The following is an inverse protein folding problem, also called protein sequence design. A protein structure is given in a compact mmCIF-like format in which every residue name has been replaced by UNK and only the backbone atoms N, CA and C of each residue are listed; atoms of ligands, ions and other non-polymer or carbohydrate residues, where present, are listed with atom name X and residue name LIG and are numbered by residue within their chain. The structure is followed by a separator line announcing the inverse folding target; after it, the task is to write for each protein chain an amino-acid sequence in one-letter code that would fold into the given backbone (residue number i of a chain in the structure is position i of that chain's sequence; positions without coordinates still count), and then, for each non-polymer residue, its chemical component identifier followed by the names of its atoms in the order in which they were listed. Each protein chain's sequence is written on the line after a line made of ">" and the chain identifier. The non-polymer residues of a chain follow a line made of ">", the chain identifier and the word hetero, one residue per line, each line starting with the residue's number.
data_IF_948519220757
#
_entry.id   IF_948519220757
#
_cell.length_a   1.000
_cell.length_b   1.000
_cell.length_c   1.000
_cell.angle_alpha   90.00
_cell.angle_beta   90.00
_cell.angle_gamma   90.00
#
_symmetry.space_group_name_H-M   'P 1'
#
loop_
_entity.id
_entity.type
_entity.pdbx_description
1 polymer ?
#
# COMPACT_ATOMS: atom_id res chain seq x y z
N UNK A 1 -11.06 27.03 15.38
CA UNK A 1 -10.98 26.28 16.35
C UNK A 1 -9.15 26.34 16.99
N UNK A 2 -9.33 26.85 18.73
CA UNK A 2 -7.45 27.41 18.61
C UNK A 2 -6.00 25.86 18.93
N UNK A 3 -5.55 26.22 18.02
CA UNK A 3 -4.63 25.26 18.40
C UNK A 3 -4.09 25.44 19.73
N UNK A 4 -4.06 24.25 20.70
CA UNK A 4 -3.81 24.09 22.06
C UNK A 4 -2.40 23.64 22.49
N UNK A 5 -1.90 24.68 22.43
CA UNK A 5 -0.28 24.74 22.38
C UNK A 5 0.10 23.88 23.75
N UNK A 6 -0.54 23.99 25.01
CA UNK A 6 -0.52 23.34 25.98
C UNK A 6 -0.17 21.62 26.26
N UNK A 7 -1.04 21.03 25.15
CA UNK A 7 -0.66 20.02 25.24
C UNK A 7 0.11 19.53 24.02
N UNK A 8 0.62 20.42 23.33
CA UNK A 8 2.07 20.04 21.99
C UNK A 8 3.45 19.99 23.38
N UNK A 9 3.53 21.13 24.06
CA UNK A 9 4.41 21.59 24.63
C UNK A 9 4.23 20.01 25.89
N UNK A 10 3.82 19.36 26.07
CA UNK A 10 3.55 17.99 27.60
C UNK A 10 4.29 17.12 26.55
N UNK A 11 4.22 16.76 25.23
CA UNK A 11 4.34 16.02 24.22
C UNK A 11 5.74 15.76 23.83
N UNK A 12 6.40 16.99 23.45
CA UNK A 12 7.33 17.68 22.74
C UNK A 12 8.70 17.27 23.43
N UNK A 13 8.54 18.11 25.14
CA UNK A 13 9.06 18.36 26.19
C UNK A 13 10.09 17.42 26.92
N UNK A 14 9.40 16.30 26.61
CA UNK A 14 9.65 14.77 27.29
C UNK A 14 10.44 13.55 26.13
N UNK A 15 10.53 14.43 24.86
CA UNK A 15 11.13 13.52 23.58
C UNK A 15 10.17 12.30 23.19
N UNK A 16 8.72 12.47 23.81
CA UNK A 16 7.41 11.91 23.73
C UNK A 16 6.32 11.74 22.46
N UNK A 17 6.78 12.50 21.72
CA UNK A 17 6.08 12.40 20.54
C UNK A 17 6.48 14.25 19.76
N UNK A 18 6.12 14.19 18.54
CA UNK A 18 6.52 15.65 17.80
C UNK A 18 5.01 15.19 17.18
N UNK A 19 3.86 16.81 16.87
CA UNK A 19 3.01 16.48 15.70
C UNK A 19 3.81 17.51 14.71
N UNK A 20 3.48 17.33 13.63
CA UNK A 20 4.04 17.89 11.95
C UNK A 20 2.37 17.83 11.09
N UNK A 21 2.05 19.05 11.02
CA UNK A 21 0.87 19.19 10.24
C UNK A 21 1.27 19.17 8.93
N UNK A 22 0.58 18.17 7.93
CA UNK A 22 0.73 17.62 6.36
C UNK A 22 -0.26 18.76 5.75
N UNK A 23 0.22 19.88 5.07
CA UNK A 23 -0.92 20.95 4.76
C UNK A 23 -1.78 20.74 3.59
N UNK A 24 -2.80 21.17 3.46
CA UNK A 24 -3.97 21.19 3.16
C UNK A 24 -4.26 19.87 1.96
N UNK A 25 -3.18 20.16 0.81
CA UNK A 25 -3.46 19.83 -0.66
C UNK A 25 -2.97 17.71 -0.50
N UNK A 26 -2.03 17.66 0.79
CA UNK A 26 -1.69 16.54 0.86
C UNK A 26 -2.33 15.79 2.15
N UNK A 27 -3.25 14.59 2.30
CA UNK A 27 -3.62 14.11 3.71
C UNK A 27 -3.02 12.72 3.15
N UNK A 28 -2.05 12.38 4.10
CA UNK A 28 -1.71 10.88 4.17
C UNK A 28 -2.61 9.74 4.99
N UNK A 29 -2.44 9.09 3.95
CA UNK A 29 -3.59 7.53 4.62
C UNK A 29 -2.70 6.31 4.89
N UNK A 30 -1.90 6.16 4.47
CA UNK A 30 -0.89 5.10 4.87
C UNK A 30 0.83 5.98 4.76
N UNK A 31 1.20 4.69 6.13
CA UNK A 31 2.38 4.58 6.22
C UNK A 31 3.17 3.46 6.24
N UNK A 32 4.31 3.22 5.46
CA UNK A 32 4.79 1.97 5.82
C UNK A 32 6.89 2.58 6.69
N UNK A 33 7.60 1.96 7.30
CA UNK A 33 8.57 1.99 7.47
C UNK A 33 9.78 0.68 7.96
N UNK A 34 10.79 0.82 6.99
CA UNK A 34 11.53 -0.58 7.51
C UNK A 34 12.36 -0.05 9.00
N UNK A 35 12.77 1.26 8.91
CA UNK A 35 13.85 1.78 9.65
C UNK A 35 13.49 2.95 10.35
N UNK A 36 14.15 3.92 11.76
CA UNK A 36 13.74 4.65 12.26
C UNK A 36 14.26 6.20 11.54
N UNK A 37 14.90 5.71 10.47
CA UNK A 37 15.36 7.09 9.39
C UNK A 37 14.90 6.81 7.82
N UNK A 38 13.94 5.96 7.89
CA UNK A 38 13.25 5.23 6.57
C UNK A 38 11.65 4.92 6.70
N UNK A 39 10.92 5.76 6.16
CA UNK A 39 9.07 5.55 6.36
C UNK A 39 8.68 6.51 4.82
N UNK A 40 7.83 5.69 4.62
CA UNK A 40 7.02 6.36 2.93
C UNK A 40 5.74 6.47 3.93
N UNK A 41 4.70 7.87 3.28
CA UNK A 41 3.80 8.02 3.31
C UNK A 41 3.16 8.14 2.12
N UNK A 42 1.79 7.62 1.90
CA UNK A 42 0.88 7.90 0.63
C UNK A 42 -0.60 8.62 1.07
N UNK A 43 -0.84 8.92 0.21
CA UNK A 43 -2.39 9.26 0.37
C UNK A 43 -3.35 10.11 -1.25
N UNK A 44 -3.56 11.25 -0.91
CA UNK A 44 -4.58 11.69 -1.59
C UNK A 44 -3.32 12.39 -2.81
N UNK A 45 -4.17 12.64 -4.06
CA UNK A 45 -3.34 13.22 -5.28
C UNK A 45 -2.16 12.61 -5.90
N UNK A 46 -2.08 11.81 -5.18
CA UNK A 46 -1.02 10.34 -5.30
C UNK A 46 0.69 11.29 -4.75
N UNK A 47 -0.14 11.67 -3.47
CA UNK A 47 1.15 12.70 -2.72
C UNK A 47 2.34 11.19 -2.00
N UNK A 48 3.51 11.65 -2.49
CA UNK A 48 4.29 10.49 -1.47
C UNK A 48 5.20 11.50 -0.29
N UNK A 49 5.33 11.10 0.68
CA UNK A 49 6.62 11.96 1.60
C UNK A 49 7.17 10.92 2.30
N UNK A 50 8.68 11.33 2.20
CA UNK A 50 9.81 10.19 3.05
C UNK A 50 9.97 11.29 4.29
N UNK A 51 10.52 9.91 4.89
CA UNK A 51 11.31 10.47 6.00
C UNK A 51 12.48 9.77 6.65
N UNK A 52 13.08 11.14 6.20
CA UNK A 52 14.45 10.50 6.14
C UNK A 52 15.35 10.32 8.04
N UNK A 53 14.91 10.48 8.69
CA UNK A 53 14.89 10.45 10.38
C UNK A 53 15.39 11.85 11.04
N UNK A 54 15.44 12.64 9.96
CA UNK A 54 15.27 14.73 10.54
C UNK A 54 14.25 15.01 10.03
N UNK A 55 13.31 14.81 8.59
CA UNK A 55 12.67 15.83 8.27
C UNK A 55 12.13 14.66 6.78
N UNK A 56 10.54 15.36 6.75
CA UNK A 56 9.73 15.04 6.49
C UNK A 56 9.84 15.64 4.76
N UNK A 57 9.96 15.09 3.63
CA UNK A 57 9.88 15.72 2.50
C UNK A 57 8.83 15.05 1.10
N UNK A 58 8.36 15.94 0.38
CA UNK A 58 7.16 15.39 -0.46
C UNK A 58 8.22 14.82 -1.18
N UNK A 59 7.68 14.11 -2.18
CA UNK A 59 8.19 13.12 -3.72
C UNK A 59 6.96 13.73 -4.12
N UNK A 60 7.10 13.81 -5.77
CA UNK A 60 5.90 13.87 -6.65
C UNK A 60 6.33 11.96 -7.22
N UNK A 61 5.09 12.08 -7.24
CA UNK A 61 4.97 10.37 -7.70
C UNK A 61 4.28 10.52 -9.34
N UNK A 62 4.23 11.53 -9.98
CA UNK A 62 3.33 11.95 -11.29
C UNK A 62 1.82 11.58 -11.20
N UNK A 63 1.96 10.49 -10.01
CA UNK A 63 -0.25 10.03 -10.30
C UNK A 63 -0.66 11.06 -9.62
N UNK A 64 -1.70 12.03 -10.45
CA UNK A 64 -2.92 12.30 -10.10
C UNK A 64 -4.19 11.91 -9.33
N UNK A 65 -3.32 10.73 -9.03
CA UNK A 65 -5.10 9.67 -8.30
C UNK A 65 -4.49 9.55 -6.56
N UNK A 66 -5.28 9.34 -5.78
CA UNK A 66 -4.92 8.97 -4.70
C UNK A 66 -4.19 7.40 -4.02
N UNK A 67 -2.93 7.69 -3.76
CA UNK A 67 -2.45 5.97 -3.59
C UNK A 67 -2.79 5.56 -2.00
N UNK A 68 -3.12 4.28 -2.14
CA UNK A 68 -4.00 3.70 -0.74
C UNK A 68 -3.05 2.62 0.29
N UNK A 69 -1.97 2.12 -0.45
CA UNK A 69 -0.66 1.38 0.20
C UNK A 69 0.30 1.65 -0.32
N UNK A 70 1.69 1.78 0.62
CA UNK A 70 2.76 1.85 0.48
C UNK A 70 3.61 0.74 1.24
N UNK A 71 4.70 0.06 0.46
CA UNK A 71 4.97 -1.06 1.39
C UNK A 71 6.34 -0.83 0.86
N UNK A 72 7.72 -1.41 1.85
CA UNK A 72 8.75 -1.20 1.35
C UNK A 72 9.43 -2.74 1.55
N UNK A 73 10.57 -2.96 1.54
CA UNK A 73 10.94 -4.48 1.52
C UNK A 73 12.63 -4.62 0.58
N UNK A 74 13.45 -5.43 1.07
CA UNK A 74 15.26 -5.19 0.90
C UNK A 74 15.35 -3.99 -0.38
N UNK A 75 15.07 -2.22 0.25
CA UNK A 75 15.49 -1.10 -0.44
C UNK A 75 14.81 -0.66 -1.70
N UNK A 76 13.41 -1.34 -1.64
CA UNK A 76 12.03 -1.11 -3.00
C UNK A 76 11.36 -0.85 -2.49
N UNK A 77 10.72 0.30 -2.63
CA UNK A 77 9.34 1.16 -2.05
C UNK A 77 8.03 1.18 -3.60
N UNK A 78 7.30 0.20 -3.27
CA UNK A 78 6.17 0.46 -3.90
C UNK A 78 5.03 0.92 -3.50
N UNK A 79 4.23 1.90 -4.15
CA UNK A 79 2.81 2.51 -3.77
C UNK A 79 1.80 1.77 -5.04
N UNK A 80 0.40 1.80 -4.62
CA UNK A 80 -0.60 1.78 -5.40
C UNK A 80 -1.74 2.03 -4.68
N UNK A 81 -3.16 2.71 -5.56
CA UNK A 81 -4.00 3.20 -5.40
C UNK A 81 -4.85 2.99 -6.51
N UNK A 82 -5.93 4.29 -6.42
CA UNK A 82 -6.50 4.31 -7.78
C UNK A 82 -7.52 3.68 -7.80
N UNK A 83 -8.84 4.22 -7.75
CA UNK A 83 -10.48 3.29 -8.17
C UNK A 83 -10.95 3.16 -9.23
N UNK A 84 -10.62 3.79 -10.42
CA UNK A 84 -11.39 3.89 -11.44
C UNK A 84 -10.31 3.44 -12.49
N UNK A 85 -9.20 3.56 -11.95
CA UNK A 85 -7.77 2.82 -12.61
C UNK A 85 -6.68 2.58 -11.79
N UNK A 86 -6.02 1.81 -11.59
CA UNK A 86 -5.52 1.22 -10.69
C UNK A 86 -4.17 1.83 -11.16
N UNK A 87 -2.99 2.29 -10.12
CA UNK A 87 -1.50 2.73 -9.93
C UNK A 87 -0.49 1.82 -9.40
N UNK A 88 0.27 1.29 -9.96
CA UNK A 88 1.69 0.90 -9.31
C UNK A 88 2.37 2.03 -9.75
N UNK A 89 3.13 2.24 -8.79
CA UNK A 89 4.56 3.10 -8.65
C UNK A 89 5.11 2.49 -8.02
N UNK A 90 6.70 2.59 -8.61
CA UNK A 90 7.79 2.11 -7.46
C UNK A 90 9.24 2.87 -7.64
N UNK A 91 9.92 3.49 -6.51
CA UNK A 91 10.99 4.26 -6.84
C UNK A 91 12.31 3.86 -6.91
N UNK A 92 12.70 4.28 -8.14
CA UNK A 92 14.12 3.93 -8.36
C UNK A 92 15.09 5.47 -8.11
N UNK A 93 15.91 4.93 -7.15
CA UNK A 93 16.64 6.02 -6.31
C UNK A 93 15.40 6.86 -5.61
N UNK A 94 15.81 8.12 -6.50
CA UNK A 94 14.71 9.45 -5.34
C UNK A 94 13.69 9.67 -6.32
N UNK A 95 13.60 8.72 -7.12
CA UNK A 95 12.50 9.07 -8.48
C UNK A 95 11.62 7.86 -8.58
N UNK A 96 10.24 7.75 -8.30
CA UNK A 96 8.91 7.36 -8.03
C UNK A 96 8.89 7.33 -10.04
N UNK A 97 8.62 6.12 -10.41
CA UNK A 97 8.15 5.64 -11.95
C UNK A 97 6.41 4.92 -11.52
N UNK A 98 5.87 5.34 -12.17
CA UNK A 98 5.01 4.54 -13.02
C UNK A 98 4.99 3.12 -13.46
N UNK A 99 5.01 2.17 -13.09
CA UNK A 99 5.44 1.10 -13.67
C UNK A 99 3.67 0.16 -13.90
N UNK A 100 2.64 1.08 -13.91
CA UNK A 100 1.19 0.04 -14.20
C UNK A 100 1.57 -0.57 -15.44
N UNK A 101 1.06 -2.14 -15.75
CA UNK A 101 0.79 -3.14 -16.57
C UNK A 101 -0.42 -2.05 -17.56
N UNK A 102 0.25 -2.01 -18.71
CA UNK A 102 -0.92 -2.16 -19.86
C UNK A 102 -1.88 -3.14 -20.63
N UNK A 103 -3.38 -3.37 -20.02
CA UNK A 103 -4.31 -2.49 -19.42
C UNK A 103 -3.97 -2.20 -18.17
N UNK A 104 -4.76 -0.82 -17.27
CA UNK A 104 -4.23 -0.88 -16.42
C UNK A 104 -5.29 -1.78 -15.50
N UNK A 105 -5.25 -2.30 -14.30
CA UNK A 105 -6.28 -2.37 -13.69
C UNK A 105 -7.59 -1.58 -13.25
N UNK A 106 -8.36 -2.04 -13.30
CA UNK A 106 -9.50 -1.35 -12.64
C UNK A 106 -9.29 -0.55 -11.70
N UNK A 107 -8.66 -0.79 -10.32
CA UNK A 107 -8.49 -0.17 -8.86
C UNK A 107 -7.40 -1.57 -8.30
N UNK A 108 -6.51 -0.59 -7.42
CA UNK A 108 -5.65 -1.09 -6.41
C UNK A 108 -5.71 -0.58 -5.27
N UNK A 109 -5.67 -1.22 -4.32
CA UNK A 109 -5.76 -1.03 -2.76
C UNK A 109 -4.95 -1.81 -2.09
N UNK A 110 -4.43 -2.70 -1.89
CA UNK A 110 -2.95 -3.15 -1.17
C UNK A 110 -1.69 -3.76 -2.28
N UNK A 111 -0.72 -3.59 -1.86
CA UNK A 111 0.57 -3.80 -1.88
C UNK A 111 1.38 -4.20 -0.75
N UNK A 112 2.20 -5.67 -1.28
CA UNK A 112 3.42 -6.36 -0.22
C UNK A 112 4.27 -6.82 -1.29
N UNK A 113 5.33 -5.77 -1.01
CA UNK A 113 6.67 -6.31 -1.40
C UNK A 113 7.17 -7.55 -0.56
N UNK A 114 7.91 -8.77 -1.27
CA UNK A 114 8.72 -9.72 -0.69
C UNK A 114 10.21 -9.95 -1.11
N UNK A 115 10.55 -11.18 -0.76
CA UNK A 115 12.46 -10.94 -1.06
C UNK A 115 12.34 -11.62 -2.51
N UNK A 116 13.40 -11.21 -3.07
CA UNK A 116 14.13 -12.08 -4.40
C UNK A 116 13.49 -10.91 -5.68
N UNK A 117 13.03 -9.89 -5.53
CA UNK A 117 12.56 -9.15 -6.67
C UNK A 117 11.24 -9.41 -6.24
N UNK A 118 10.34 -10.54 -5.48
CA UNK A 118 8.84 -10.77 -6.01
C UNK A 118 7.82 -9.63 -4.90
N UNK A 119 6.75 -9.37 -5.19
CA UNK A 119 5.86 -8.37 -4.58
C UNK A 119 4.16 -9.22 -5.05
N UNK A 120 3.54 -8.61 -4.60
CA UNK A 120 1.81 -8.92 -4.81
C UNK A 120 1.21 -7.64 -4.69
N UNK A 121 0.22 -7.00 -5.14
CA UNK A 121 -0.63 -6.04 -5.51
C UNK A 121 -1.81 -6.44 -5.72
N UNK A 122 -3.16 -5.93 -4.79
CA UNK A 122 -4.59 -6.54 -4.82
C UNK A 122 -5.52 -5.42 -4.93
N UNK A 123 -6.88 -5.79 -5.77
CA UNK A 123 -7.48 -4.68 -5.95
C UNK A 123 -8.95 -4.89 -6.26
N UNK A 124 -9.56 -4.27 -6.89
CA UNK A 124 -11.17 -4.24 -7.38
C UNK A 124 -11.24 -5.53 -8.13
N UNK A 125 -12.38 -6.20 -7.85
CA UNK A 125 -12.84 -7.17 -8.69
C UNK A 125 -12.09 -8.68 -8.97
N UNK A 126 -11.70 -8.80 -8.31
CA UNK A 126 -10.38 -10.29 -7.96
C UNK A 126 -9.07 -9.50 -8.35
N UNK A 127 -8.87 -8.12 -8.67
CA UNK A 127 -7.56 -7.84 -9.19
C UNK A 127 -6.29 -8.53 -7.97
N UNK A 128 -5.45 -9.22 -8.62
CA UNK A 128 -4.05 -9.43 -8.22
C UNK A 128 -3.59 -9.75 -9.68
N UNK A 129 -1.90 -8.79 -9.03
CA UNK A 129 -0.96 -8.65 -9.50
C UNK A 129 0.67 -9.65 -9.18
N UNK A 130 1.30 -9.50 -9.59
CA UNK A 130 3.06 -10.52 -9.28
C UNK A 130 3.46 -9.39 -9.97
N UNK A 131 4.90 -9.36 -9.05
CA UNK A 131 5.94 -8.43 -9.46
C UNK A 131 7.45 -9.04 -9.69
N UNK A 132 7.61 -9.30 -10.93
CA UNK A 132 9.16 -10.40 -10.85
C UNK A 132 10.11 -9.24 -11.35
N UNK A 133 11.11 -10.14 -11.95
CA UNK A 133 11.92 -9.25 -13.02
C UNK A 133 12.00 -8.37 -14.44
N UNK A 134 10.96 -8.82 -14.97
CA UNK A 134 10.00 -8.30 -15.88
C UNK A 134 9.31 -7.34 -15.17
N UNK A 135 8.65 -7.10 -14.05
CA UNK A 135 7.78 -6.27 -14.34
C UNK A 135 6.61 -6.74 -13.38
N UNK A 136 5.77 -5.81 -13.24
CA UNK A 136 4.24 -6.03 -12.71
C UNK A 136 3.67 -6.61 -13.64
N UNK A 137 2.75 -7.74 -13.31
CA UNK A 137 1.55 -8.81 -14.42
C UNK A 137 0.52 -9.16 -13.65
N UNK A 138 -0.59 -9.67 -14.38
CA UNK A 138 -1.82 -9.92 -13.63
C UNK A 138 -1.32 -11.42 -13.24
N UNK A 139 -1.75 -11.95 -12.00
CA UNK A 139 -1.80 -12.91 -11.62
C UNK A 139 -2.92 -14.17 -11.99
N UNK A 140 -1.83 -15.52 -12.61
CA UNK A 140 -3.34 -16.66 -13.00
C UNK A 140 -3.56 -17.33 -11.91
N UNK A 141 -5.16 -17.04 -11.34
CA UNK A 141 -5.30 -17.42 -10.06
C UNK A 141 -6.07 -19.16 -10.39
N UNK A 142 -6.60 -19.42 -11.61
CA UNK A 142 -7.32 -20.90 -12.12
C UNK A 142 -8.73 -20.64 -11.82
N UNK A 143 -8.90 -19.38 -11.07
CA UNK A 143 -10.54 -19.34 -10.40
C UNK A 143 -10.46 -17.43 -10.36
N UNK A 144 -12.33 -17.40 -10.60
CA UNK A 144 -12.77 -15.94 -10.84
C UNK A 144 -12.91 -15.42 -9.23
N UNK A 145 -13.13 -14.40 -8.78
CA UNK A 145 -13.09 -13.84 -7.40
C UNK A 145 -13.96 -12.51 -8.14
N UNK A 146 -15.28 -12.05 -7.59
CA UNK A 146 -15.55 -10.61 -7.97
C UNK A 146 -15.90 -9.56 -6.81
N UNK A 147 -15.17 -10.60 -5.62
CA UNK A 147 -14.68 -9.37 -4.35
C UNK A 147 -14.01 -8.79 -4.52
N UNK A 148 -13.38 -7.50 -3.93
CA UNK A 148 -12.30 -6.88 -3.69
C UNK A 148 -11.58 -6.99 -2.65
N UNK A 149 -10.59 -6.78 -2.95
CA UNK A 149 -9.53 -7.02 -2.04
C UNK A 149 -8.91 -5.82 -1.78
N UNK A 150 -8.53 -5.66 -0.56
CA UNK A 150 -8.01 -4.50 0.42
C UNK A 150 -6.50 -4.83 1.13
N UNK A 151 -6.31 -6.20 1.48
CA UNK A 151 -4.72 -6.22 2.44
C UNK A 151 -4.68 -7.67 1.56
N UNK A 152 -3.19 -7.40 1.46
CA UNK A 152 -2.23 -8.60 1.20
C UNK A 152 -1.09 -8.98 2.34
N UNK A 153 -0.55 -9.90 2.04
CA UNK A 153 0.64 -10.09 3.18
C UNK A 153 1.97 -11.31 2.23
N UNK A 154 3.13 -11.47 2.33
CA UNK A 154 3.51 -12.25 2.30
C UNK A 154 4.29 -13.07 3.43
N UNK A 155 3.90 -14.64 3.67
CA UNK A 155 5.10 -15.14 5.10
C UNK A 155 6.05 -15.46 4.74
N UNK A 156 7.14 -15.63 5.12
CA UNK A 156 8.45 -16.42 5.02
C UNK A 156 8.84 -17.23 4.21
N UNK A 157 7.63 -18.30 3.66
CA UNK A 157 7.72 -18.92 2.65
C UNK A 157 7.61 -18.57 1.40
N UNK A 158 7.10 -17.40 1.17
CA UNK A 158 6.81 -16.89 0.07
C UNK A 158 5.58 -17.02 -0.47
N UNK A 159 4.60 -17.74 1.08
CA UNK A 159 3.28 -18.01 0.96
C UNK A 159 2.47 -16.41 0.46
N UNK A 160 1.28 -16.61 -0.28
CA UNK A 160 0.72 -15.00 -0.74
C UNK A 160 -0.70 -15.49 0.25
N UNK A 161 -1.35 -14.30 1.01
CA UNK A 161 -2.19 -14.21 1.15
C UNK A 161 -3.06 -12.74 0.67
N UNK A 162 -4.66 -12.89 0.55
CA UNK A 162 -4.99 -11.65 0.15
C UNK A 162 -6.56 -11.99 0.78
N UNK A 163 -6.92 -10.93 1.42
CA UNK A 163 -7.91 -10.39 1.99
C UNK A 163 -8.96 -9.61 1.60
N UNK A 164 -10.47 -9.72 1.34
CA UNK A 164 -11.31 -9.06 0.97
C UNK A 164 -12.60 -9.22 1.02
N UNK A 165 -13.26 -8.34 0.30
CA UNK A 165 -15.04 -8.74 0.20
C UNK A 165 -16.04 -7.57 -0.61
N UNK A 166 -17.15 -7.19 -0.40
CA UNK A 166 -17.82 -5.88 -0.38
C UNK A 166 -16.92 -4.93 0.64
N UNK A 167 -16.39 -3.99 0.02
CA UNK A 167 -15.67 -2.99 0.99
C UNK A 167 -15.44 -1.59 0.30
N UNK A 168 -16.23 -1.70 -0.54
CA UNK A 168 -16.54 -0.44 -1.55
C UNK A 168 -17.55 0.72 -0.97
N UNK A 169 -18.65 -0.21 -0.39
CA UNK A 169 -19.76 0.39 0.52
C UNK A 169 -21.00 -0.67 1.47
N UNK A 170 -21.28 -0.04 2.37
CA UNK A 170 -22.07 -0.59 3.33
C UNK A 170 -23.45 -1.05 2.14
N UNK A 171 -23.73 -2.46 2.65
CA UNK A 171 -23.11 -2.96 3.93
C UNK A 171 -21.76 -3.91 3.64
N UNK A 172 -21.29 -3.92 4.12
CA UNK A 172 -19.66 -4.70 4.55
C UNK A 172 -20.27 -6.26 4.59
N UNK A 173 -20.11 -7.00 3.36
CA UNK A 173 -20.36 -8.23 2.96
C UNK A 173 -19.42 -9.51 2.42
N UNK A 174 -19.61 -10.33 2.48
CA UNK A 174 -18.99 -11.09 1.43
C UNK A 174 -17.30 -11.29 1.64
N UNK A 175 -17.19 -11.48 3.10
CA UNK A 175 -15.53 -11.89 3.25
C UNK A 175 -15.51 -12.73 2.16
N UNK A 176 -13.55 -12.46 2.00
CA UNK A 176 -13.17 -13.80 0.84
C UNK A 176 -11.55 -13.70 1.31
N UNK A 177 -11.16 -14.59 1.68
CA UNK A 177 -9.35 -15.00 1.71
C UNK A 177 -8.99 -15.70 0.49
N UNK A 178 -7.98 -15.93 -0.05
CA UNK A 178 -7.20 -16.44 -1.03
C UNK A 178 -5.61 -16.95 -0.43
N UNK A 179 -5.68 -17.87 -0.87
CA UNK A 179 -3.91 -18.27 -0.31
C UNK A 179 -2.83 -18.95 -1.76
N UNK A 180 -1.73 -18.70 -2.03
CA UNK A 180 -1.32 -19.95 -2.55
C UNK A 180 0.38 -19.68 -1.75
N UNK A 181 0.49 -20.86 -1.48
CA UNK A 181 1.59 -21.19 -0.57
C UNK A 181 1.81 -22.73 -0.22
N UNK A 182 2.67 -22.87 0.51
CA UNK A 182 2.85 -24.60 0.77
C UNK A 182 1.95 -25.02 1.85
N UNK A 183 1.19 -24.10 2.58
CA UNK A 183 0.28 -24.42 3.40
C UNK A 183 -1.29 -24.59 3.15
N UNK A 184 -1.81 -25.53 3.66
CA UNK A 184 -2.95 -25.72 2.92
C UNK A 184 -4.39 -24.81 3.89
N UNK A 185 -5.13 -24.09 3.48
CA UNK A 185 -6.24 -23.69 4.29
C UNK A 185 -7.02 -24.27 4.68
N UNK A 186 -7.68 -24.70 6.17
CA UNK A 186 -8.34 -25.53 6.45
C UNK A 186 -9.94 -24.77 6.10
N UNK A 187 -10.46 -25.71 5.20
CA UNK A 187 -11.78 -25.17 4.21
C UNK A 187 -13.09 -25.36 5.18
N UNK A 188 -12.74 -25.76 6.50
CA UNK A 188 -14.02 -26.09 7.83
C UNK A 188 -13.34 -24.96 9.10
N UNK A 189 -14.49 -24.82 9.50
CA UNK A 189 -14.19 -23.70 10.80
C UNK A 189 -14.00 -22.27 10.84
N UNK A 190 -15.22 -22.07 9.97
CA UNK A 190 -15.79 -20.63 9.87
C UNK A 190 -17.00 -20.31 10.42
#
# INVERSE_FOLDING_TARGET
>A
AGYNDYLMDVVTDLGKGASVFIPDEAEAWKIFGERSDDAWLVGSNGVALHWDGATLTQRDTGIGSSLFTVHAADGRVAAVGGSASGFIVELAGDQWNNVTPDPPPTGLAGVTLGDDGFGVAVGTFGAVYTRSMEGWAPAELGFTINQNFHGSWIDDAGGVWAVGGQTFSPPFTEGVLIHRGPSELPTEGL
#
